data_IF_295726771494
#
_entry.id   IF_295726771494
#
_cell.length_a   1.000
_cell.length_b   1.000
_cell.length_c   1.000
_cell.angle_alpha   90.00
_cell.angle_beta   90.00
_cell.angle_gamma   90.00
#
_symmetry.space_group_name_H-M   'P 1'
#
loop_
_entity.id
_entity.type
_entity.pdbx_description
1 polymer ?
#
# COMPACT_ATOMS: atom_id res chain seq x y z
N UNK A 1 -16.56 -39.80 -20.70
CA UNK A 1 -15.55 -39.77 -19.21
C UNK A 1 -14.54 -38.46 -19.35
N UNK A 2 -13.72 -38.66 -20.56
CA UNK A 2 -12.45 -37.71 -20.57
C UNK A 2 -13.13 -36.64 -20.76
N UNK A 3 -14.47 -35.58 -21.13
CA UNK A 3 -14.80 -34.44 -20.72
C UNK A 3 -15.22 -34.21 -19.93
N UNK A 4 -15.52 -34.86 -18.29
CA UNK A 4 -15.76 -34.61 -17.58
C UNK A 4 -15.02 -34.11 -16.34
N UNK A 5 -13.54 -34.91 -17.04
CA UNK A 5 -12.08 -34.43 -15.71
C UNK A 5 -11.87 -32.99 -16.11
N UNK A 6 -12.21 -32.54 -17.73
CA UNK A 6 -11.51 -31.17 -17.88
C UNK A 6 -12.73 -30.13 -17.13
N UNK A 7 -13.96 -30.46 -16.98
CA UNK A 7 -15.36 -29.51 -16.49
C UNK A 7 -14.68 -29.51 -15.15
N UNK A 8 -14.16 -30.63 -14.44
CA UNK A 8 -13.67 -30.87 -13.16
C UNK A 8 -12.68 -29.80 -12.63
N UNK A 9 -12.09 -29.35 -13.30
CA UNK A 9 -10.58 -28.26 -13.28
C UNK A 9 -11.14 -26.59 -13.44
N UNK A 10 -12.37 -26.32 -14.09
CA UNK A 10 -12.94 -25.60 -14.08
C UNK A 10 -12.51 -23.99 -12.99
N UNK A 11 -13.03 -24.52 -11.55
CA UNK A 11 -13.16 -23.94 -10.56
C UNK A 11 -11.87 -23.09 -10.09
N UNK A 12 -11.05 -23.96 -10.28
CA UNK A 12 -9.48 -23.92 -10.27
C UNK A 12 -8.62 -22.44 -10.50
N UNK A 13 -9.84 -21.51 -11.70
CA UNK A 13 -9.27 -20.64 -12.39
C UNK A 13 -10.11 -19.33 -11.37
N UNK A 14 -11.02 -19.32 -10.94
CA UNK A 14 -12.02 -18.39 -10.31
C UNK A 14 -10.64 -17.89 -9.43
N UNK A 15 -10.36 -16.68 -8.99
CA UNK A 15 -9.42 -15.74 -8.38
C UNK A 15 -10.61 -15.07 -7.99
N UNK A 16 -11.28 -15.40 -6.64
CA UNK A 16 -12.62 -14.64 -5.79
C UNK A 16 -12.18 -14.30 -4.68
N UNK A 17 -10.83 -14.45 -4.44
CA UNK A 17 -10.30 -14.45 -2.37
C UNK A 17 -10.40 -12.68 -2.52
N UNK A 18 -11.32 -11.98 -1.75
CA UNK A 18 -11.47 -10.68 -1.33
C UNK A 18 -9.80 -10.67 -0.46
N UNK A 19 -9.56 -9.55 -0.80
CA UNK A 19 -8.08 -8.90 -0.10
C UNK A 19 -8.31 -8.69 1.24
N UNK A 20 -9.54 -8.83 1.55
CA UNK A 20 -9.85 -8.23 3.29
C UNK A 20 -9.10 -9.10 4.28
N UNK A 21 -8.37 -9.29 5.48
CA UNK A 21 -7.80 -9.86 6.30
C UNK A 21 -8.86 -10.94 7.31
N UNK A 22 -8.79 -12.04 7.10
CA UNK A 22 -9.36 -13.15 7.77
C UNK A 22 -10.57 -12.41 8.88
N UNK A 23 -10.84 -13.22 9.22
CA UNK A 23 -11.86 -12.83 10.84
C UNK A 23 -11.27 -12.98 11.61
N UNK A 24 -10.86 -12.30 12.90
CA UNK A 24 -10.38 -11.50 14.08
C UNK A 24 -9.23 -11.22 13.76
N UNK A 25 -8.55 -11.24 12.78
CA UNK A 25 -7.36 -9.79 11.94
C UNK A 25 -7.68 -8.33 12.52
N UNK A 26 -6.94 -7.88 12.91
CA UNK A 26 -7.19 -6.22 12.91
C UNK A 26 -6.86 -5.67 11.28
N UNK A 27 -7.47 -4.66 11.07
CA UNK A 27 -7.74 -3.62 9.95
C UNK A 27 -8.19 -2.40 10.26
N UNK A 28 -7.08 -1.44 9.60
CA UNK A 28 -7.56 -0.04 9.78
C UNK A 28 -8.19 0.50 8.84
N UNK A 29 -9.09 2.03 8.96
CA UNK A 29 -9.71 2.36 8.16
C UNK A 29 -9.33 3.91 8.21
N UNK A 30 -8.16 3.67 7.64
CA UNK A 30 -7.35 5.56 8.23
C UNK A 30 -8.02 6.34 6.79
N UNK A 31 -8.08 7.82 6.99
CA UNK A 31 -8.62 8.78 5.85
C UNK A 31 -7.58 8.84 4.79
N UNK A 32 -7.97 8.51 3.32
CA UNK A 32 -6.77 8.66 2.59
C UNK A 32 -7.22 9.79 1.50
N UNK A 33 -8.52 10.50 1.72
CA UNK A 33 -8.57 11.32 0.95
C UNK A 33 -7.96 12.89 1.45
N UNK A 34 -7.41 13.09 2.28
CA UNK A 34 -6.15 14.47 2.47
C UNK A 34 -4.83 14.62 2.42
N UNK A 35 -4.52 14.49 0.98
CA UNK A 35 -3.27 14.45 0.60
C UNK A 35 -2.49 15.68 1.46
N UNK A 36 -0.97 15.37 2.05
CA UNK A 36 -0.38 16.63 2.43
C UNK A 36 0.73 16.93 1.54
N UNK A 37 1.21 16.06 1.08
CA UNK A 37 2.52 15.66 0.03
C UNK A 37 2.60 14.68 -0.58
N UNK A 38 3.25 14.68 -1.97
CA UNK A 38 3.40 14.08 -2.92
C UNK A 38 4.53 14.05 -3.61
N UNK A 39 5.31 12.82 -3.70
CA UNK A 39 6.85 12.69 -4.03
C UNK A 39 6.87 11.43 -5.27
N UNK A 40 7.54 11.41 -6.13
CA UNK A 40 7.71 10.19 -7.25
C UNK A 40 9.15 9.37 -6.97
N UNK A 41 9.30 7.88 -7.04
CA UNK A 41 10.48 7.09 -7.89
C UNK A 41 10.18 6.88 -9.22
N UNK A 42 10.75 6.12 -10.35
CA UNK A 42 10.55 5.97 -11.44
C UNK A 42 9.17 5.12 -11.55
N UNK A 43 9.10 3.91 -10.56
CA UNK A 43 8.23 3.20 -10.43
C UNK A 43 7.00 3.63 -9.81
N UNK A 44 7.16 4.06 -8.66
CA UNK A 44 6.03 4.41 -7.58
C UNK A 44 5.58 6.04 -7.66
N UNK A 45 3.87 6.28 -7.51
CA UNK A 45 3.95 8.22 -7.12
C UNK A 45 3.82 7.32 -5.31
N UNK A 46 4.23 8.59 -4.47
CA UNK A 46 4.01 8.24 -3.18
C UNK A 46 3.19 9.50 -2.31
N UNK A 47 2.16 9.24 -1.86
CA UNK A 47 0.68 10.37 -1.63
C UNK A 47 1.21 10.36 0.38
N UNK A 48 1.53 11.38 0.92
CA UNK A 48 1.50 11.29 1.97
C UNK A 48 0.19 11.87 2.88
N UNK A 49 -0.56 11.24 3.90
CA UNK A 49 -1.65 11.81 4.75
C UNK A 49 -0.86 12.06 6.41
N UNK A 50 -1.84 12.62 6.92
CA UNK A 50 -1.28 13.20 8.58
C UNK A 50 -1.37 11.83 9.20
N UNK A 51 -2.23 10.58 8.91
CA UNK A 51 -1.99 9.63 9.70
C UNK A 51 -1.21 8.13 8.54
N UNK A 52 -0.78 8.11 7.67
CA UNK A 52 -0.09 7.33 6.76
C UNK A 52 0.29 7.80 5.46
N UNK A 53 0.56 6.75 4.38
CA UNK A 53 1.04 7.19 3.12
C UNK A 53 0.58 5.90 2.22
N UNK A 54 0.40 6.32 1.20
CA UNK A 54 0.30 5.48 0.48
C UNK A 54 0.94 5.09 -1.01
N UNK A 55 1.20 4.43 -2.13
CA UNK A 55 1.95 4.70 -2.65
C UNK A 55 1.06 3.89 -4.16
N UNK A 56 1.04 4.54 -5.28
CA UNK A 56 0.36 4.01 -6.76
C UNK A 56 1.54 3.41 -8.06
N UNK A 57 1.50 1.90 -8.14
CA UNK A 57 2.85 1.66 -8.67
C UNK A 57 2.08 2.34 -10.14
N UNK A 58 3.18 3.02 -11.08
CA UNK A 58 2.69 3.99 -12.35
C UNK A 58 2.34 2.73 -13.29
N UNK A 59 2.76 1.64 -13.34
CA UNK A 59 2.85 0.78 -14.54
C UNK A 59 1.28 -0.49 -14.45
N UNK A 60 0.98 -0.71 -13.12
CA UNK A 60 0.18 -1.75 -12.60
C UNK A 60 -1.06 -1.22 -12.01
N UNK A 61 -0.78 0.28 -11.55
CA UNK A 61 -1.97 0.95 -11.16
C UNK A 61 -2.29 0.54 -9.50
N UNK A 62 -1.54 -0.72 -9.11
CA UNK A 62 -1.76 -1.04 -7.56
C UNK A 62 -1.67 0.26 -6.94
N UNK A 63 -2.26 -0.12 -5.70
CA UNK A 63 -2.29 0.62 -4.68
C UNK A 63 -1.84 -0.11 -3.40
N UNK A 64 -0.71 0.47 -2.72
CA UNK A 64 -0.22 0.36 -1.48
C UNK A 64 -0.06 1.03 -0.26
N UNK A 65 -0.50 0.37 0.94
CA UNK A 65 -0.76 1.62 1.93
C UNK A 65 0.35 1.10 3.07
N UNK A 66 1.02 2.04 3.73
CA UNK A 66 1.87 2.14 4.74
C UNK A 66 0.89 2.51 5.89
N UNK A 67 1.19 2.13 7.22
CA UNK A 67 1.03 3.01 8.40
C UNK A 67 1.71 2.40 9.45
N UNK A 68 1.27 2.70 10.65
CA UNK A 68 1.75 2.31 11.87
C UNK A 68 2.03 1.11 12.25
N UNK A 69 0.83 0.19 11.54
CA UNK A 69 0.84 -1.48 11.55
C UNK A 69 1.54 -1.94 10.47
N UNK A 70 1.60 -1.49 9.70
CA UNK A 70 2.21 -1.93 7.70
C UNK A 70 3.43 -1.45 7.75
N UNK A 71 4.37 -0.75 8.61
CA UNK A 71 5.91 -0.46 8.61
C UNK A 71 6.14 0.62 8.76
N UNK A 72 5.29 1.72 9.16
CA UNK A 72 5.94 3.52 9.64
C UNK A 72 6.13 2.91 11.13
N UNK A 73 6.86 3.59 11.48
CA UNK A 73 7.00 4.16 13.43
C UNK A 73 6.22 4.61 14.12
N UNK A 74 5.55 5.89 13.58
CA UNK A 74 4.65 7.00 13.73
C UNK A 74 3.37 6.93 13.02
N UNK A 75 2.27 8.19 13.77
CA UNK A 75 1.42 8.61 13.22
C UNK A 75 1.87 10.42 13.08
N UNK A 76 0.95 11.29 12.26
CA UNK A 76 1.66 12.31 12.01
C UNK A 76 2.81 12.89 11.00
N UNK A 77 2.81 11.96 9.70
CA UNK A 77 3.52 12.33 9.19
C UNK A 77 3.61 13.92 8.42
N UNK A 78 4.81 14.38 8.48
CA UNK A 78 4.42 16.10 8.49
C UNK A 78 4.77 16.27 6.71
N UNK A 79 6.06 15.57 6.20
CA UNK A 79 6.78 16.04 4.92
C UNK A 79 7.05 14.24 4.29
N UNK A 80 7.38 13.86 3.27
CA UNK A 80 7.99 12.99 2.20
C UNK A 80 8.73 13.28 1.28
N UNK A 81 9.85 12.63 0.91
CA UNK A 81 10.91 12.75 0.14
C UNK A 81 11.10 11.56 -0.51
N UNK A 82 11.27 11.72 -1.88
CA UNK A 82 12.09 10.55 -2.59
C UNK A 82 13.67 10.88 -3.18
N UNK A 83 14.40 10.29 -2.28
CA UNK A 83 15.92 10.46 -3.23
C UNK A 83 15.93 9.67 -4.16
N UNK A 84 16.36 10.16 -5.32
CA UNK A 84 16.81 9.22 -6.36
C UNK A 84 18.61 9.13 -6.59
N UNK A 85 19.42 9.49 -5.72
CA UNK A 85 20.55 8.60 -5.58
C UNK A 85 20.61 7.37 -4.91
N UNK A 86 20.07 7.55 -3.11
CA UNK A 86 19.99 6.30 -3.02
C UNK A 86 18.50 5.36 -3.20
N UNK A 87 17.92 5.93 -3.68
CA UNK A 87 16.70 5.00 -4.28
C UNK A 87 15.85 4.73 -2.95
N UNK A 88 15.41 5.70 -1.98
CA UNK A 88 14.76 5.72 -0.63
C UNK A 88 13.94 6.80 -0.89
N UNK A 89 12.72 6.35 0.04
CA UNK A 89 11.56 7.23 0.45
C UNK A 89 11.58 7.36 2.14
N UNK A 90 12.11 8.73 2.17
CA UNK A 90 12.40 9.68 3.59
C UNK A 90 11.06 9.80 3.94
N UNK A 91 10.43 9.83 5.39
CA UNK A 91 9.23 10.12 6.27
C UNK A 91 9.75 11.04 7.58
N UNK A 92 9.41 11.83 7.09
CA UNK A 92 9.01 12.71 8.25
C UNK A 92 8.27 12.94 8.92
N UNK A 93 8.54 13.01 10.54
CA UNK A 93 7.21 13.32 10.86
C UNK A 93 6.86 14.32 12.22
N UNK A 94 5.86 15.18 12.31
CA UNK A 94 5.60 16.32 13.22
C UNK A 94 6.70 15.81 14.34
N UNK A 95 6.89 14.70 14.91
CA UNK A 95 7.94 14.72 16.00
C UNK A 95 9.16 14.95 16.09
N UNK A 96 9.91 15.05 14.89
CA UNK A 96 10.88 14.94 14.57
C UNK A 96 11.63 13.67 14.55
N UNK A 97 10.93 12.39 14.51
CA UNK A 97 10.92 11.15 13.83
C UNK A 97 11.72 10.80 12.26
N UNK A 98 12.13 10.26 12.22
CA UNK A 98 12.62 9.38 10.41
C UNK A 98 12.07 8.33 10.33
N UNK A 99 11.86 8.16 9.32
CA UNK A 99 11.90 6.99 8.57
C UNK A 99 12.32 7.02 6.81
#
# INVERSE_FOLDING_TARGET
MKFLYALLLLPSLCIGQNKFPAIGLWREHLPYQGAIDVTASDQKIYAATPFSLFSVDKSTKEIERFSKVSGLSETGVSAINYDPASKKLFVAYSNSNLD
#
